data_IF_920138924730
#
_entry.id   IF_920138924730
#
_cell.length_a   1.000
_cell.length_b   1.000
_cell.length_c   1.000
_cell.angle_alpha   90.00
_cell.angle_beta   90.00
_cell.angle_gamma   90.00
#
_symmetry.space_group_name_H-M   'P 1'
#
loop_
_entity.id
_entity.type
_entity.pdbx_description
1 polymer ?
#
# COMPACT_ATOMS: atom_id res chain seq x y z
N UNK A 1 -16.40 -15.74 1.90
CA UNK A 1 -15.91 -14.93 0.75
C UNK A 1 -14.36 -15.86 1.05
N UNK A 2 -13.56 -16.18 -0.60
CA UNK A 2 -12.33 -16.64 0.28
C UNK A 2 -11.36 -15.27 0.21
N UNK A 3 -10.64 -15.15 0.89
CA UNK A 3 -8.96 -14.85 0.96
C UNK A 3 -8.98 -14.35 -0.33
N UNK A 4 -8.24 -12.94 -0.61
CA UNK A 4 -7.28 -12.59 -2.13
C UNK A 4 -6.51 -12.14 -1.78
N UNK A 5 -5.29 -12.72 -2.45
CA UNK A 5 -3.96 -12.11 -2.84
C UNK A 5 -3.63 -11.48 -3.38
N UNK A 6 -2.56 -10.61 -3.45
CA UNK A 6 -2.06 -10.04 -4.06
C UNK A 6 -0.67 -9.50 -4.13
N UNK A 7 0.06 -10.06 -5.26
CA UNK A 7 1.20 -9.15 -5.38
C UNK A 7 1.78 -7.92 -6.05
N UNK A 8 2.57 -6.99 -5.60
CA UNK A 8 2.99 -5.86 -5.64
C UNK A 8 4.54 -5.73 -6.10
N UNK A 9 4.61 -5.78 -7.46
CA UNK A 9 6.49 -5.82 -7.34
C UNK A 9 6.61 -4.28 -7.82
N UNK A 10 7.52 -3.13 -6.99
CA UNK A 10 8.28 -1.79 -7.42
C UNK A 10 9.44 -2.50 -8.56
N UNK A 11 9.51 -1.59 -9.72
CA UNK A 11 10.92 -1.80 -10.07
C UNK A 11 11.25 -0.26 -9.73
N UNK A 12 12.64 -0.24 -9.45
CA UNK A 12 12.99 1.19 -9.19
C UNK A 12 14.58 1.48 -10.31
N UNK A 13 14.81 1.04 -10.94
CA UNK A 13 15.69 0.59 -12.05
C UNK A 13 15.18 1.76 -13.43
N UNK A 14 14.66 2.79 -13.45
CA UNK A 14 14.29 3.66 -14.36
C UNK A 14 14.93 5.06 -13.74
N UNK A 15 15.99 6.13 -14.43
CA UNK A 15 15.98 7.26 -14.34
C UNK A 15 14.70 8.27 -14.73
N UNK A 16 13.63 7.57 -15.00
CA UNK A 16 12.29 8.34 -15.46
C UNK A 16 11.08 8.23 -14.15
N UNK A 17 11.04 7.51 -12.86
CA UNK A 17 10.46 7.19 -12.17
C UNK A 17 10.49 5.85 -11.88
N UNK A 18 9.09 5.38 -10.89
CA UNK A 18 8.68 3.98 -10.60
C UNK A 18 7.91 2.92 -11.47
N UNK A 19 7.53 1.93 -11.45
CA UNK A 19 6.96 1.33 -12.09
C UNK A 19 6.04 -0.02 -11.10
N UNK A 20 5.23 -0.13 -11.19
CA UNK A 20 4.01 -0.85 -10.38
C UNK A 20 3.97 -2.02 -11.06
N UNK A 21 3.82 -3.23 -10.59
CA UNK A 21 2.65 -4.44 -11.43
C UNK A 21 2.24 -5.27 -10.24
N UNK A 22 0.93 -5.79 -10.16
CA UNK A 22 -0.05 -6.08 -9.75
C UNK A 22 -0.36 -7.37 -10.30
N UNK A 23 -0.18 -8.16 -9.70
CA UNK A 23 -0.40 -9.76 -10.06
C UNK A 23 -1.01 -10.49 -9.16
N UNK A 24 -2.34 -11.32 -8.96
CA UNK A 24 -3.08 -12.09 -8.63
C UNK A 24 -2.42 -13.41 -7.81
N UNK A 25 -3.15 -14.01 -7.32
CA UNK A 25 -2.17 -15.44 -6.50
C UNK A 25 -2.36 -15.99 -7.52
N UNK A 26 -2.79 -15.89 -8.81
CA UNK A 26 -2.18 -17.25 -9.72
C UNK A 26 -1.53 -17.21 -10.29
N UNK A 27 -0.15 -15.50 -10.49
CA UNK A 27 0.28 -15.17 -10.54
C UNK A 27 0.35 -14.12 -11.83
N UNK A 28 -1.10 -13.92 -12.54
CA UNK A 28 -1.54 -13.16 -13.89
C UNK A 28 -1.27 -12.01 -13.55
N UNK A 29 -0.63 -10.84 -14.19
CA UNK A 29 -1.05 -9.23 -14.11
C UNK A 29 -2.17 -8.82 -14.48
N UNK A 30 -2.57 -8.12 -13.45
CA UNK A 30 -3.99 -7.57 -12.94
C UNK A 30 -3.95 -6.33 -12.73
N UNK A 31 -2.99 -5.87 -12.78
CA UNK A 31 -2.67 -4.21 -12.59
C UNK A 31 -1.26 -4.03 -12.74
N UNK A 32 -0.95 -2.63 -13.33
CA UNK A 32 0.10 -1.82 -13.64
C UNK A 32 0.27 -0.70 -13.61
N UNK A 33 1.23 0.45 -12.79
CA UNK A 33 1.12 1.84 -13.01
C UNK A 33 2.53 2.07 -13.43
N UNK A 34 2.78 3.55 -13.95
CA UNK A 34 3.86 4.10 -13.87
C UNK A 34 3.74 5.84 -13.36
N UNK A 35 4.71 5.47 -12.61
CA UNK A 35 4.79 7.14 -11.89
C UNK A 35 6.16 7.54 -12.59
N UNK A 36 5.87 9.21 -12.37
CA UNK A 36 7.33 10.34 -12.60
C UNK A 36 8.15 10.22 -11.37
N UNK A 37 9.12 10.13 -11.97
CA UNK A 37 10.21 10.52 -10.93
C UNK A 37 9.79 11.95 -9.91
N UNK A 38 10.04 11.73 -9.05
CA UNK A 38 10.03 12.92 -7.80
C UNK A 38 8.58 13.29 -7.41
N UNK A 39 7.70 12.98 -7.77
CA UNK A 39 6.17 13.07 -7.51
C UNK A 39 5.06 12.30 -6.54
N UNK A 40 5.49 12.29 -5.28
CA UNK A 40 4.59 11.43 -4.50
C UNK A 40 2.85 12.39 -4.13
N UNK A 41 2.58 13.00 -4.82
CA UNK A 41 1.78 14.39 -4.42
C UNK A 41 0.71 14.33 -5.99
N UNK A 42 1.41 13.31 -6.76
CA UNK A 42 -0.18 12.94 -8.21
C UNK A 42 -0.38 11.33 -7.89
N UNK A 43 -1.94 11.86 -8.43
CA UNK A 43 -2.39 10.79 -8.27
C UNK A 43 -1.80 9.76 -9.14
N UNK A 44 -2.07 8.19 -8.17
CA UNK A 44 -1.38 6.86 -8.85
C UNK A 44 -2.94 6.67 -9.88
N UNK A 45 -2.62 6.30 -10.96
CA UNK A 45 -3.66 5.30 -11.49
C UNK A 45 -3.24 4.12 -11.68
N UNK A 46 -3.82 2.92 -11.78
CA UNK A 46 -3.72 1.25 -12.25
C UNK A 46 -4.34 1.21 -13.46
N UNK A 47 -3.77 1.04 -14.14
CA UNK A 47 -4.24 -0.15 -15.18
C UNK A 47 -4.27 -1.87 -15.44
N UNK A 48 -5.11 -2.22 -16.25
CA UNK A 48 -5.50 -3.41 -16.39
C UNK A 48 -3.84 -4.22 -16.73
N UNK A 49 -3.27 -3.46 -17.45
CA UNK A 49 -1.81 -3.97 -17.97
C UNK A 49 -1.28 -3.10 -18.59
N UNK A 50 0.33 -3.18 -19.24
CA UNK A 50 1.05 -2.20 -19.61
C UNK A 50 0.93 -1.34 -20.93
N UNK A 51 -0.28 -1.26 -21.69
CA UNK A 51 -0.84 -0.64 -22.48
C UNK A 51 -1.61 0.86 -21.90
N UNK A 52 -1.81 0.69 -21.01
CA UNK A 52 -2.34 2.38 -19.97
C UNK A 52 -4.25 2.62 -20.20
N UNK A 53 -4.48 1.45 -21.54
CA UNK A 53 -5.74 1.91 -22.27
C UNK A 53 -6.90 2.23 -20.92
N UNK A 54 -7.06 0.78 -20.23
CA UNK A 54 -8.22 0.68 -19.52
C UNK A 54 -7.75 1.05 -17.94
N UNK A 55 -8.19 2.07 -17.21
CA UNK A 55 -7.99 2.19 -16.02
C UNK A 55 -8.91 0.73 -14.72
N UNK A 56 -7.98 0.44 -13.69
CA UNK A 56 -8.94 -0.99 -13.14
C UNK A 56 -8.79 0.10 -11.80
N UNK A 57 -8.22 1.25 -10.82
CA UNK A 57 -7.75 2.09 -9.86
C UNK A 57 -6.91 3.18 -9.97
N UNK A 58 -7.67 4.05 -9.27
CA UNK A 58 -7.58 5.21 -8.63
C UNK A 58 -7.02 5.85 -7.30
N UNK A 59 -5.89 5.88 -7.07
CA UNK A 59 -5.70 6.60 -5.57
C UNK A 59 -5.41 8.23 -5.79
N UNK A 60 -6.42 9.22 -5.47
CA UNK A 60 -6.67 10.28 -5.82
C UNK A 60 -5.35 11.35 -4.61
N UNK A 61 -4.89 11.81 -4.60
CA UNK A 61 -4.62 12.73 -3.54
C UNK A 61 -5.00 14.15 -3.15
N UNK A 62 -5.64 13.86 -2.05
CA UNK A 62 -6.39 15.07 -1.36
C UNK A 62 -5.20 16.46 -0.97
N UNK A 63 -5.53 18.01 -1.67
CA UNK A 63 -4.82 18.58 -1.43
C UNK A 63 -4.20 18.80 -0.19
N UNK A 64 -2.89 19.57 0.14
CA UNK A 64 -1.75 19.16 0.94
C UNK A 64 -2.63 20.45 2.22
N UNK A 65 -3.34 20.49 2.67
CA UNK A 65 -4.13 20.98 4.30
C UNK A 65 -3.71 20.06 5.30
N UNK A 66 -2.84 21.03 6.18
CA UNK A 66 -1.98 20.05 7.01
C UNK A 66 -1.15 18.97 7.19
N UNK A 67 0.15 19.34 6.96
CA UNK A 67 1.30 17.89 7.78
C UNK A 67 0.28 16.19 7.20
N UNK A 68 -0.67 15.71 7.10
CA UNK A 68 -1.19 14.18 7.15
C UNK A 68 -2.27 14.40 5.46
N UNK A 69 -0.89 13.33 4.81
CA UNK A 69 -1.51 13.18 3.06
C UNK A 69 -2.65 12.38 3.22
N UNK A 70 -3.93 12.47 2.97
CA UNK A 70 -5.17 11.90 2.41
C UNK A 70 -5.26 11.22 1.10
N UNK A 71 -6.09 9.87 0.47
CA UNK A 71 -6.13 9.65 -0.71
C UNK A 71 -7.52 8.86 -0.72
N UNK A 72 -7.79 8.97 -1.81
CA UNK A 72 -8.98 8.90 -2.15
C UNK A 72 -9.04 7.50 -3.14
N UNK A 73 -9.29 6.39 -2.70
CA UNK A 73 -9.24 5.68 -3.75
C UNK A 73 -10.63 5.42 -4.23
N UNK A 74 -10.29 5.27 -5.43
CA UNK A 74 -11.95 5.42 -6.51
C UNK A 74 -11.80 4.47 -7.58
N UNK A 75 -13.13 3.63 -8.02
CA UNK A 75 -12.91 2.92 -8.98
C UNK A 75 -13.59 4.16 -9.94
N UNK A 76 -12.43 4.04 -11.26
CA UNK A 76 -12.67 5.25 -12.25
C UNK A 76 -13.73 4.86 -13.37
N UNK A 77 -14.74 3.63 -13.12
CA UNK A 77 -15.53 3.59 -14.38
C UNK A 77 -16.72 4.39 -13.58
N UNK A 78 -17.03 4.41 -12.39
CA UNK A 78 -18.02 5.19 -12.33
C UNK A 78 -17.75 7.00 -11.64
N UNK A 79 -16.15 6.56 -10.85
CA UNK A 79 -16.12 7.57 -10.06
C UNK A 79 -16.39 7.95 -8.73
N UNK A 80 -16.88 6.93 -8.47
CA UNK A 80 -17.16 6.54 -6.94
C UNK A 80 -16.21 6.14 -5.80
N UNK A 81 -15.94 6.59 -4.75
CA UNK A 81 -15.31 6.54 -3.87
C UNK A 81 -15.76 4.86 -3.38
N UNK A 82 -14.19 4.02 -3.30
CA UNK A 82 -14.47 3.03 -2.21
C UNK A 82 -14.48 3.27 -0.88
N UNK A 83 -13.06 4.22 -0.68
CA UNK A 83 -12.70 4.17 0.54
C UNK A 83 -11.61 5.51 0.72
N UNK A 84 -10.91 5.73 1.86
CA UNK A 84 -9.99 6.59 2.05
C UNK A 84 -8.85 6.28 3.06
N UNK A 85 -7.39 6.54 2.65
CA UNK A 85 -6.30 6.48 3.10
C UNK A 85 -5.64 7.42 3.59
N UNK A 86 -5.65 7.54 4.80
CA UNK A 86 -4.72 8.94 5.66
C UNK A 86 -3.90 8.29 6.32
N UNK A 87 -2.88 8.99 5.93
CA UNK A 87 -1.67 9.18 6.86
C UNK A 87 -1.00 9.53 7.84
N UNK A 88 -1.19 9.41 9.26
CA UNK A 88 -1.28 9.99 10.65
C UNK A 88 0.45 10.92 10.08
N UNK A 89 0.24 12.07 10.55
CA UNK A 89 1.29 12.82 10.55
C UNK A 89 1.72 13.03 11.87
N UNK A 90 3.41 13.47 11.27
CA UNK A 90 4.08 14.01 12.53
C UNK A 90 4.33 13.31 13.75
N UNK A 91 3.76 12.55 14.52
CA UNK A 91 4.35 11.76 15.72
C UNK A 91 4.57 10.55 15.54
N UNK A 92 5.24 10.68 14.16
CA UNK A 92 5.74 9.07 13.55
C UNK A 92 6.74 9.38 12.73
N UNK A 93 7.55 10.15 13.04
CA UNK A 93 8.90 10.22 12.22
C UNK A 93 9.85 8.95 11.91
N UNK A 94 9.26 7.87 12.77
CA UNK A 94 9.93 6.34 12.80
C UNK A 94 9.14 5.11 12.25
N UNK A 95 7.58 5.43 12.22
CA UNK A 95 6.45 4.60 11.82
C UNK A 95 5.43 5.23 10.87
N UNK A 96 5.30 3.88 10.19
CA UNK A 96 3.92 4.04 8.59
C UNK A 96 2.68 3.75 9.26
N UNK A 97 2.39 4.75 10.09
CA UNK A 97 0.85 4.07 10.48
C UNK A 97 -0.16 5.26 9.53
N UNK A 98 -1.47 4.32 8.75
CA UNK A 98 -2.37 5.02 7.94
C UNK A 98 -3.92 4.51 8.65
N UNK A 99 -4.60 5.41 8.84
CA UNK A 99 -6.05 5.19 9.05
C UNK A 99 -6.31 4.70 7.88
N UNK A 100 -7.50 3.76 7.58
CA UNK A 100 -8.48 3.39 6.93
C UNK A 100 -9.98 3.54 7.08
N UNK A 101 -10.36 3.93 5.79
CA UNK A 101 -11.83 4.65 6.37
C UNK A 101 -12.62 4.03 4.71
N UNK A 102 -14.21 3.54 5.27
CA UNK A 102 -14.81 2.96 4.00
C UNK A 102 -15.47 4.40 3.05
N UNK A 103 -16.30 4.21 2.32
CA UNK A 103 -16.82 5.28 1.48
C UNK A 103 -17.19 6.36 1.62
N UNK A 104 -18.12 6.28 3.07
CA UNK A 104 -18.35 7.09 3.55
C UNK A 104 -17.72 7.97 4.82
N UNK A 105 -16.49 7.51 4.69
CA UNK A 105 -15.73 8.33 5.77
C UNK A 105 -15.72 8.01 7.49
N UNK A 106 -16.25 6.57 7.43
CA UNK A 106 -15.99 6.26 8.78
C UNK A 106 -14.94 5.65 8.97
N UNK A 107 -14.48 5.25 10.16
CA UNK A 107 -13.02 4.56 10.41
C UNK A 107 -13.90 3.55 10.18
N UNK A 108 -12.77 2.32 9.47
CA UNK A 108 -13.01 0.60 9.78
C UNK A 108 -11.62 0.18 10.60
N UNK A 109 -10.56 0.68 10.50
CA UNK A 109 -9.49 0.46 11.05
C UNK A 109 -8.08 1.33 11.18
N UNK A 110 -7.14 0.72 10.94
CA UNK A 110 -5.27 1.80 11.06
C UNK A 110 -4.50 0.29 10.39
N UNK A 111 -3.72 0.91 9.48
CA UNK A 111 -2.51 -0.23 9.00
C UNK A 111 -1.58 0.24 10.09
N UNK A 112 -0.65 -0.75 10.51
CA UNK A 112 0.54 -0.77 11.80
C UNK A 112 1.57 -1.73 11.50
N UNK A 113 2.52 -1.28 11.76
CA UNK A 113 3.64 -2.65 11.88
C UNK A 113 3.73 -3.40 12.68
N UNK A 114 3.96 -4.78 12.19
CA UNK A 114 3.28 -5.88 13.41
C UNK A 114 4.72 -5.85 14.52
N UNK A 115 4.18 -6.40 15.73
CA UNK A 115 4.86 -6.15 16.95
C UNK A 115 6.12 -7.75 16.79
N UNK A 116 5.87 -8.47 16.36
CA UNK A 116 6.83 -9.55 15.94
C UNK A 116 8.27 -9.03 15.00
N UNK A 117 7.47 -8.44 13.96
CA UNK A 117 8.89 -7.16 13.23
C UNK A 117 9.46 -6.47 14.11
N UNK A 118 8.91 -5.60 14.82
CA UNK A 118 9.69 -4.79 15.95
C UNK A 118 10.74 -5.74 17.26
N UNK A 119 10.01 -6.86 16.95
CA UNK A 119 11.28 -7.59 17.91
C UNK A 119 12.12 -8.42 17.90
N UNK A 120 12.52 -8.51 16.50
CA UNK A 120 13.46 -9.13 15.60
C UNK A 120 13.87 -7.98 15.14
N UNK A 121 13.87 -6.76 14.92
CA UNK A 121 14.66 -5.54 14.92
C UNK A 121 15.49 -5.10 15.97
N UNK A 122 14.86 -5.38 17.43
CA UNK A 122 15.17 -4.90 18.15
C UNK A 122 16.65 -5.61 19.04
N UNK A 123 16.60 -7.01 18.32
CA UNK A 123 17.46 -8.40 18.88
C UNK A 123 18.34 -8.49 18.10
N UNK A 124 18.65 -7.60 16.65
CA UNK A 124 19.84 -7.79 15.42
C UNK A 124 20.25 -6.19 15.31
N UNK A 125 21.12 -6.28 15.12
CA UNK A 125 22.33 -4.98 14.99
C UNK A 125 21.32 -3.60 13.98
N UNK A 126 21.67 -2.69 13.94
CA UNK A 126 20.83 -1.51 12.95
C UNK A 126 21.18 -2.09 11.43
N UNK A 127 22.53 -2.82 10.78
CA UNK A 127 23.34 -2.94 9.71
C UNK A 127 22.00 -4.08 9.45
N UNK A 128 21.63 -5.22 10.31
CA UNK A 128 20.74 -6.31 9.97
C UNK A 128 19.63 -6.21 9.67
N UNK A 129 18.60 -4.92 9.93
CA UNK A 129 17.54 -4.93 10.51
C UNK A 129 16.97 -4.23 9.13
N UNK A 130 17.83 -3.97 8.13
CA UNK A 130 17.21 -3.07 6.78
C UNK A 130 17.01 -4.79 5.84
N UNK A 131 17.83 -5.82 6.05
CA UNK A 131 17.50 -7.46 5.51
C UNK A 131 16.21 -8.43 5.87
N UNK A 132 15.38 -7.95 7.20
CA UNK A 132 14.35 -8.41 7.50
C UNK A 132 13.21 -7.86 6.79
N UNK A 133 12.21 -9.31 6.26
CA UNK A 133 11.36 -9.06 6.01
C UNK A 133 10.28 -7.78 7.27
N UNK A 134 9.60 -6.93 6.25
CA UNK A 134 8.95 -5.71 7.39
C UNK A 134 7.45 -6.26 7.30
N UNK A 135 6.38 -6.21 8.47
CA UNK A 135 5.28 -6.70 8.39
C UNK A 135 4.53 -5.59 8.59
N UNK A 136 2.79 -5.54 8.20
CA UNK A 136 1.76 -4.33 8.68
C UNK A 136 0.56 -5.38 8.38
N UNK A 137 -0.38 -4.62 9.09
CA UNK A 137 -1.64 -5.56 9.33
C UNK A 137 -2.73 -4.47 9.60
N UNK A 138 -3.93 -4.30 8.82
CA UNK A 138 -4.63 -3.03 8.79
C UNK A 138 -5.78 -3.96 10.02
N UNK A 139 -6.13 -3.42 11.01
CA UNK A 139 -6.83 -4.14 12.01
C UNK A 139 -7.83 -2.87 12.84
N UNK A 140 -8.94 -3.39 13.01
CA UNK A 140 -10.37 -2.45 13.49
C UNK A 140 -9.69 -2.29 15.30
N UNK A 141 -10.40 -1.29 16.10
CA UNK A 141 -10.26 -0.88 17.50
C UNK A 141 -10.05 -2.47 18.37
N UNK A 142 -10.58 -3.09 17.76
CA UNK A 142 -10.71 -4.84 18.49
C UNK A 142 -9.92 -5.52 18.14
N UNK A 143 -8.98 -5.21 17.41
CA UNK A 143 -7.53 -6.06 17.44
C UNK A 143 -8.29 -7.17 16.23
N UNK A 144 -9.31 -6.66 15.44
CA UNK A 144 -9.72 -8.08 13.94
C UNK A 144 -8.92 -7.55 13.28
N UNK A 145 -7.90 -8.46 12.26
CA UNK A 145 -7.37 -8.60 11.35
C UNK A 145 -7.86 -8.49 10.08
N UNK A 146 -8.35 -7.36 8.90
CA UNK A 146 -8.86 -7.07 7.72
C UNK A 146 -7.67 -7.70 6.80
N UNK A 147 -6.75 -7.30 7.01
CA UNK A 147 -5.79 -7.08 6.13
C UNK A 147 -4.45 -7.33 6.12
N UNK A 148 -2.91 -8.57 5.30
CA UNK A 148 -1.39 -8.74 6.11
C UNK A 148 -1.04 -7.66 4.35
N UNK A 149 0.29 -7.04 5.38
CA UNK A 149 0.74 -6.87 4.18
C UNK A 149 2.26 -7.12 4.77
N UNK A 150 3.15 -8.06 3.84
CA UNK A 150 4.22 -8.45 4.15
C UNK A 150 5.61 -8.47 2.94
N UNK A 151 6.38 -7.67 2.75
CA UNK A 151 7.66 -7.34 2.22
C UNK A 151 8.16 -8.32 2.13
N UNK A 152 9.31 -8.99 0.66
CA UNK A 152 10.04 -10.12 0.41
C UNK A 152 11.48 -9.69 0.37
N UNK A 153 12.44 -10.20 0.79
CA UNK A 153 13.70 -9.59 0.64
C UNK A 153 14.39 -10.05 -0.76
N UNK A 154 14.29 -9.49 -1.83
CA UNK A 154 14.72 -9.12 -2.94
C UNK A 154 15.71 -8.25 -3.08
N UNK A 155 17.29 -8.42 -3.33
CA UNK A 155 18.36 -7.18 -3.42
C UNK A 155 17.47 -6.52 -5.14
N UNK A 156 16.88 -7.01 -6.22
CA UNK A 156 16.70 -6.25 -7.20
C UNK A 156 15.45 -5.57 -7.51
N UNK A 157 14.09 -6.35 -6.71
CA UNK A 157 12.38 -5.96 -6.53
C UNK A 157 12.09 -6.31 -5.61
N UNK A 158 11.32 -4.69 -5.04
CA UNK A 158 10.84 -4.90 -3.52
C UNK A 158 9.15 -5.09 -4.38
N UNK A 159 9.11 -6.48 -3.46
CA UNK A 159 7.93 -6.91 -3.62
C UNK A 159 7.35 -7.46 -2.15
N UNK A 160 6.10 -7.07 -2.39
CA UNK A 160 4.72 -6.96 -1.18
C UNK A 160 3.94 -7.50 -1.05
N UNK A 161 3.76 -8.50 -0.66
CA UNK A 161 2.35 -9.65 -0.71
C UNK A 161 0.89 -8.50 -0.10
N UNK A 162 -0.04 -8.70 -0.52
CA UNK A 162 -0.78 -8.29 -0.13
C UNK A 162 -2.02 -9.10 0.42
N UNK A 163 -2.51 -10.03 1.61
CA UNK A 163 -3.49 -10.09 1.65
C UNK A 163 -4.85 -10.23 2.26
N UNK A 164 -6.04 -9.94 1.51
CA UNK A 164 -7.30 -9.51 2.04
C UNK A 164 -7.97 -10.32 2.60
N UNK A 165 -8.32 -10.31 3.81
CA UNK A 165 -9.18 -11.32 4.48
C UNK A 165 -10.54 -11.16 4.44
N UNK A 166 -11.15 -12.71 4.14
CA UNK A 166 -12.86 -12.90 4.31
C UNK A 166 -13.42 -12.03 4.36
N UNK A 167 -13.42 -11.63 5.62
CA UNK A 167 -14.10 -10.59 7.11
C UNK A 167 -13.62 -9.52 6.76
N UNK A 168 -12.94 -8.71 5.57
CA UNK A 168 -12.93 -7.32 5.45
C UNK A 168 -13.95 -6.53 5.29
N UNK A 169 -14.49 -5.60 5.91
CA UNK A 169 -15.49 -4.49 4.86
C UNK A 169 -15.84 -3.99 4.44
N UNK A 170 -14.28 -3.86 3.48
CA UNK A 170 -13.87 -2.80 2.63
C UNK A 170 -13.93 -3.65 1.23
N UNK A 171 -14.32 -2.92 0.07
CA UNK A 171 -13.92 -3.30 -1.53
C UNK A 171 -12.57 -3.62 -1.37
N UNK A 172 -11.98 -5.05 -1.84
CA UNK A 172 -10.70 -5.11 -2.03
C UNK A 172 -9.66 -4.24 -2.46
N UNK A 173 -10.55 -3.69 -3.41
CA UNK A 173 -9.61 -2.35 -3.90
C UNK A 173 -8.71 -1.39 -2.51
N UNK A 174 -9.55 -1.43 -1.79
CA UNK A 174 -8.71 -0.27 -0.79
C UNK A 174 -8.03 -0.79 -0.03
N UNK A 175 -7.46 -2.11 0.47
CA UNK A 175 -6.48 -2.77 1.04
C UNK A 175 -5.42 -2.78 0.32
N UNK A 176 -5.56 -3.12 -1.22
CA UNK A 176 -4.94 -3.09 -2.10
C UNK A 176 -4.24 -1.82 -3.13
N UNK A 177 -4.81 -0.69 -2.61
CA UNK A 177 -4.22 0.70 -2.57
C UNK A 177 -3.58 1.19 -1.47
N UNK A 178 -3.76 0.43 -0.69
CA UNK A 178 -2.81 0.50 0.72
C UNK A 178 -1.65 0.06 0.57
N UNK A 179 -1.68 -1.35 0.13
CA UNK A 179 -0.22 -1.91 -0.29
C UNK A 179 0.04 -1.27 -1.87
N UNK A 180 0.20 0.14 -2.29
CA UNK A 180 0.44 0.14 -3.59
C UNK A 180 0.97 1.87 -2.93
N UNK A 181 0.67 2.35 -1.46
CA UNK A 181 1.19 3.49 -1.31
C UNK A 181 2.21 3.11 -0.40
N UNK A 182 1.94 1.76 0.69
CA UNK A 182 3.26 1.62 1.09
C UNK A 182 4.38 0.94 0.65
N UNK A 183 4.32 0.33 -1.10
CA UNK A 183 5.41 -0.01 -1.52
C UNK A 183 6.11 1.51 -2.30
N UNK A 184 5.20 2.34 -2.36
CA UNK A 184 5.75 4.03 -2.63
C UNK A 184 6.51 4.91 -1.85
N UNK A 185 6.29 4.60 -0.62
CA UNK A 185 6.71 5.26 0.46
C UNK A 185 8.10 4.59 1.10
N UNK A 186 8.34 3.05 1.21
CA UNK A 186 9.31 2.94 2.04
C UNK A 186 10.35 2.86 0.86
N UNK A 187 10.35 3.19 -0.23
CA UNK A 187 11.32 3.41 -1.62
C UNK A 187 11.77 4.67 -1.35
N UNK A 188 11.48 5.81 -0.61
CA UNK A 188 11.73 6.79 0.15
C UNK A 188 13.14 6.51 0.90
N UNK A 189 12.33 5.90 1.90
CA UNK A 189 13.47 5.97 3.23
C UNK A 189 14.64 5.33 3.27
N UNK A 190 15.05 4.28 1.87
CA UNK A 190 16.64 4.04 1.86
C UNK A 190 16.96 4.04 0.80
N UNK A 191 16.82 5.49 0.40
CA UNK A 191 17.48 6.74 -0.72
C UNK A 191 18.13 7.94 0.08
#
# INVERSE_FOLDING_TARGET
MADVEYTIRRKVFTLLGAKFHIYDAAGNLIGFSKQKAFKLKEDIRVYRDESMQQEFLTIHARSIIDFSAAYDVLDPKSGNRLGVLKRAGLASMFRDKWMVFDADENQVGTIDEDSAFLAIVRRLHDMAASLIPQGFSLKDTNGTVYAEYRTHMNPFVHKLSVRVLDNCPLDQAVPLAAGILLAAVEGRQKG
#
